data_IF_801766541251
#
_entry.id   IF_801766541251
#
_cell.length_a   1.000
_cell.length_b   1.000
_cell.length_c   1.000
_cell.angle_alpha   90.00
_cell.angle_beta   90.00
_cell.angle_gamma   90.00
#
_symmetry.space_group_name_H-M   'P 1'
#
loop_
_entity.id
_entity.type
_entity.pdbx_description
1 polymer ?
#
# COMPACT_ATOMS: atom_id res chain seq x y z
N UNK A 1 -17.36 -15.59 -5.99
CA UNK A 1 -17.67 -13.80 -6.27
C UNK A 1 -18.07 -13.87 -7.14
N UNK A 2 -18.74 -12.48 -7.87
CA UNK A 2 -19.24 -11.93 -8.85
C UNK A 2 -18.49 -10.88 -9.44
N UNK A 3 -18.01 -10.53 -10.46
CA UNK A 3 -17.50 -9.36 -11.16
C UNK A 3 -18.04 -8.32 -10.76
N UNK A 4 -19.27 -8.37 -10.24
CA UNK A 4 -20.25 -6.81 -9.83
C UNK A 4 -19.38 -6.44 -8.68
N UNK A 5 -19.44 -7.48 -7.92
CA UNK A 5 -18.39 -6.94 -6.29
C UNK A 5 -17.52 -6.48 -6.99
N UNK A 6 -16.18 -6.55 -7.31
CA UNK A 6 -15.02 -6.58 -7.59
C UNK A 6 -14.83 -5.01 -8.35
N UNK A 7 -15.74 -4.70 -9.11
CA UNK A 7 -16.09 -3.17 -10.02
C UNK A 7 -16.79 -2.69 -8.76
N UNK A 8 -17.44 -2.51 -7.79
CA UNK A 8 -18.01 -1.86 -6.87
C UNK A 8 -17.00 -0.64 -6.56
N UNK A 9 -17.57 0.69 -6.58
CA UNK A 9 -16.63 1.56 -6.19
C UNK A 9 -15.33 1.63 -4.57
N UNK A 10 -16.85 1.14 -3.75
CA UNK A 10 -16.10 1.21 -2.49
C UNK A 10 -15.47 -0.17 -2.36
N UNK A 11 -15.40 -1.17 -2.92
CA UNK A 11 -14.68 -2.25 -2.94
C UNK A 11 -12.96 -1.88 -3.88
N UNK A 12 -13.62 -1.16 -5.12
CA UNK A 12 -12.21 -0.96 -5.64
C UNK A 12 -11.26 -0.34 -4.88
N UNK A 13 -11.99 1.04 -4.01
CA UNK A 13 -11.49 2.03 -3.42
C UNK A 13 -10.12 1.45 -2.29
N UNK A 14 -11.11 0.29 -1.30
CA UNK A 14 -10.53 0.11 0.02
C UNK A 14 -9.15 -1.28 -0.66
N UNK A 15 -9.73 -1.63 -1.93
CA UNK A 15 -8.50 -2.86 -2.15
C UNK A 15 -7.14 -2.06 -2.92
N UNK A 16 -7.78 -0.85 -3.51
CA UNK A 16 -6.62 -0.05 -3.89
C UNK A 16 -5.39 0.63 -2.64
N UNK A 17 -6.05 0.90 -1.78
CA UNK A 17 -5.50 1.56 -0.23
C UNK A 17 -5.16 0.38 0.11
N UNK A 18 -5.56 -0.60 -0.28
CA UNK A 18 -4.58 -2.21 0.44
C UNK A 18 -3.49 -2.32 -0.16
N UNK A 19 -3.53 -2.24 -1.62
CA UNK A 19 -2.48 -2.53 -2.07
C UNK A 19 -0.84 -1.28 -1.81
N UNK A 20 -1.81 0.45 -1.97
CA UNK A 20 -0.85 1.07 -2.05
C UNK A 20 -0.12 1.06 -0.30
N UNK A 21 -0.81 0.34 0.68
CA UNK A 21 -0.23 0.81 1.88
C UNK A 21 0.82 -0.47 1.86
N UNK A 22 0.64 -1.92 1.30
CA UNK A 22 1.45 -2.82 1.07
C UNK A 22 2.73 -2.22 0.10
N UNK A 23 2.72 -1.93 -1.20
CA UNK A 23 3.80 -1.60 -1.88
C UNK A 23 4.36 -0.10 -1.65
N UNK A 24 3.74 0.69 -0.66
CA UNK A 24 4.15 1.69 -0.83
C UNK A 24 5.60 1.59 0.38
N UNK A 25 5.12 0.90 1.60
CA UNK A 25 5.55 0.63 2.22
C UNK A 25 7.09 -0.43 2.60
N UNK A 26 6.83 -1.27 1.05
CA UNK A 26 7.82 -1.76 0.71
C UNK A 26 8.78 -0.73 0.34
N UNK A 27 8.32 -0.10 -0.82
CA UNK A 27 8.97 0.83 -1.42
C UNK A 27 10.00 1.54 -0.77
N UNK A 28 9.63 2.20 0.40
CA UNK A 28 10.23 3.04 1.32
C UNK A 28 11.35 2.38 2.46
N UNK A 29 11.26 1.05 2.60
CA UNK A 29 12.10 0.14 3.20
C UNK A 29 13.11 -0.20 2.67
N UNK A 30 12.80 -0.73 1.19
CA UNK A 30 13.78 -1.06 -0.01
C UNK A 30 14.57 0.50 -0.27
N UNK A 31 14.41 1.32 -0.37
CA UNK A 31 14.89 2.68 -1.17
C UNK A 31 16.20 3.32 -1.34
N UNK A 32 17.34 2.39 -0.39
CA UNK A 32 18.39 2.34 -0.62
C UNK A 32 19.09 1.34 -1.06
N UNK A 33 18.26 -0.01 -1.31
CA UNK A 33 19.16 -1.21 -1.85
C UNK A 33 18.64 -1.03 -3.62
N UNK A 34 17.17 -0.26 -3.47
CA UNK A 34 16.54 -0.37 -4.77
C UNK A 34 17.18 0.97 -5.72
N UNK A 35 17.72 1.86 -5.21
CA UNK A 35 18.82 2.79 -5.76
C UNK A 35 19.86 1.98 -6.43
N UNK A 36 20.60 1.37 -5.51
CA UNK A 36 21.67 0.70 -5.97
C UNK A 36 21.49 -0.64 -6.83
N UNK A 37 20.38 -1.03 -6.95
CA UNK A 37 20.04 -2.74 -7.49
C UNK A 37 18.92 -2.53 -8.62
N UNK A 38 17.73 -1.79 -8.41
CA UNK A 38 16.63 -2.20 -9.10
C UNK A 38 16.42 -1.21 -10.68
N UNK A 39 17.32 -0.69 -11.00
CA UNK A 39 17.74 -0.10 -11.31
C UNK A 39 16.70 1.65 -12.05
N UNK A 40 16.30 1.62 -10.28
CA UNK A 40 15.69 3.13 -9.83
C UNK A 40 14.26 2.77 -9.79
N UNK A 41 13.98 1.76 -9.95
CA UNK A 41 12.53 1.62 -9.98
C UNK A 41 11.95 1.13 -8.07
N UNK A 42 11.82 2.03 -7.81
CA UNK A 42 11.05 2.84 -6.63
C UNK A 42 9.67 3.62 -6.79
N UNK A 43 9.05 3.41 -5.85
CA UNK A 43 7.78 5.10 -5.76
C UNK A 43 8.44 6.54 -6.00
N UNK A 44 9.33 6.44 -4.59
CA UNK A 44 10.23 7.53 -4.23
C UNK A 44 11.09 7.59 -5.21
N UNK A 45 11.61 7.43 -5.45
CA UNK A 45 12.71 7.55 -7.07
C UNK A 45 11.87 8.46 -8.20
N UNK A 46 10.83 7.35 -7.98
CA UNK A 46 9.71 8.19 -9.48
C UNK A 46 9.10 9.41 -9.25
N UNK A 47 8.70 9.71 -7.66
CA UNK A 47 8.40 10.87 -7.35
C UNK A 47 9.20 12.12 -7.30
N UNK A 48 10.52 11.45 -6.74
CA UNK A 48 11.60 12.76 -6.68
C UNK A 48 11.77 13.18 -8.50
N UNK A 49 11.87 11.80 -9.33
CA UNK A 49 11.95 12.66 -10.71
C UNK A 49 10.77 13.33 -11.53
N UNK A 50 9.88 12.88 -11.10
CA UNK A 50 8.44 13.44 -11.52
C UNK A 50 7.99 15.29 -10.53
N UNK A 51 8.81 15.22 -9.66
CA UNK A 51 8.37 16.39 -9.33
C UNK A 51 9.97 17.45 -8.70
N UNK A 52 10.90 17.06 -9.38
CA UNK A 52 12.00 17.59 -9.29
C UNK A 52 12.80 18.26 -7.84
N UNK A 53 12.46 17.19 -7.23
CA UNK A 53 12.86 17.15 -5.49
C UNK A 53 13.68 16.42 -5.04
N UNK A 54 14.68 16.26 -4.40
CA UNK A 54 15.33 15.10 -3.59
C UNK A 54 14.80 14.21 -2.82
N UNK A 55 15.28 12.70 -3.16
CA UNK A 55 14.32 11.93 -2.86
C UNK A 55 14.12 11.92 -1.44
N UNK A 56 14.97 12.57 -0.68
CA UNK A 56 14.42 12.75 0.97
C UNK A 56 13.46 13.42 1.12
N UNK A 57 12.93 14.42 -0.10
CA UNK A 57 11.91 14.93 0.47
C UNK A 57 10.60 13.91 -0.28
N UNK A 58 10.85 13.56 -1.18
CA UNK A 58 10.13 12.75 -2.07
C UNK A 58 9.22 11.68 -0.88
N UNK A 59 10.24 10.86 -0.36
CA UNK A 59 10.52 10.12 0.80
C UNK A 59 9.48 10.67 1.74
N UNK A 60 9.51 11.63 2.18
CA UNK A 60 8.78 12.63 3.29
C UNK A 60 7.49 12.39 3.29
N UNK A 61 7.39 13.01 1.41
CA UNK A 61 6.08 12.95 1.07
C UNK A 61 4.99 11.60 0.70
N UNK A 62 5.90 10.37 0.11
CA UNK A 62 5.52 9.16 0.63
C UNK A 62 5.18 8.49 1.35
N UNK A 63 5.81 9.10 2.69
CA UNK A 63 5.46 8.74 4.21
C UNK A 63 4.23 9.42 5.03
N UNK A 64 4.41 10.64 4.30
CA UNK A 64 2.33 11.28 4.67
C UNK A 64 1.69 10.55 4.08
N UNK A 65 1.59 10.46 2.78
CA UNK A 65 0.00 9.75 2.01
C UNK A 65 0.64 8.35 2.77
N UNK A 66 1.51 8.22 3.14
CA UNK A 66 1.08 6.35 3.41
C UNK A 66 0.63 6.69 4.78
N UNK A 67 0.63 7.17 5.72
CA UNK A 67 -0.01 7.43 7.01
C UNK A 67 -1.44 8.04 7.12
N UNK A 68 -1.66 9.01 5.95
CA UNK A 68 -2.57 9.26 5.51
C UNK A 68 -3.49 7.94 5.00
N UNK A 69 -3.39 7.31 4.26
CA UNK A 69 -3.96 6.27 3.62
C UNK A 69 -4.47 5.28 4.89
N UNK A 70 -3.22 4.79 5.75
CA UNK A 70 -3.65 3.96 6.70
C UNK A 70 -4.83 4.59 7.60
N UNK A 71 -5.06 5.72 8.15
CA UNK A 71 -5.78 6.54 9.05
C UNK A 71 -6.87 5.91 8.10
N UNK A 72 -7.19 6.24 6.81
CA UNK A 72 -8.30 6.50 6.07
C UNK A 72 -9.03 5.05 6.10
N UNK A 73 -8.20 3.98 5.77
CA UNK A 73 -8.37 2.40 5.50
C UNK A 73 -9.51 1.71 6.12
N UNK A 74 -9.70 1.96 7.48
CA UNK A 74 -10.76 1.64 8.53
C UNK A 74 -12.40 2.16 7.57
N UNK A 75 -11.95 3.34 7.54
CA UNK A 75 -13.67 3.92 7.01
C UNK A 75 -13.82 3.54 5.19
N UNK A 76 -12.54 3.13 4.85
CA UNK A 76 -12.78 2.42 2.83
C UNK A 76 -13.71 1.06 3.53
N UNK A 77 -12.93 0.45 4.50
CA UNK A 77 -13.59 -0.86 4.83
C UNK A 77 -15.15 -0.95 5.29
N UNK A 78 -15.19 0.40 6.03
CA UNK A 78 -16.51 0.15 6.57
C UNK A 78 -17.23 0.70 5.55
N UNK A 79 -17.03 1.61 4.21
CA UNK A 79 -18.12 2.14 3.21
C UNK A 79 -18.12 1.04 2.15
N UNK A 80 -17.71 -0.29 2.37
CA UNK A 80 -17.58 -1.28 1.38
C UNK A 80 -19.81 -2.04 1.86
N UNK A 81 -20.40 -1.69 1.22
CA UNK A 81 -21.94 -2.20 1.56
C UNK A 81 -22.03 -3.70 1.57
N UNK A 82 -23.38 -4.01 2.48
CA UNK A 82 -23.79 -5.20 2.68
C UNK A 82 -22.71 -6.47 1.43
N UNK A 83 -22.41 -7.86 2.15
CA UNK A 83 -22.17 -8.81 1.33
C UNK A 83 -21.78 -9.86 1.98
N UNK A 84 -21.64 -11.04 0.91
CA UNK A 84 -22.25 -12.21 1.76
C UNK A 84 -20.59 -12.33 2.03
N UNK A 85 -20.52 -13.88 2.27
CA UNK A 85 -19.00 -14.45 3.37
C UNK A 85 -18.41 -14.69 2.14
N UNK A 86 -18.11 -14.48 1.44
CA UNK A 86 -16.78 -14.73 0.19
C UNK A 86 -16.76 -13.26 0.21
N UNK A 87 -17.26 -12.45 -0.33
CA UNK A 87 -16.77 -10.68 -0.01
C UNK A 87 -16.53 -10.20 1.39
N UNK A 88 -17.00 -10.87 2.28
CA UNK A 88 -16.12 -10.70 3.83
C UNK A 88 -14.69 -11.34 3.91
N UNK A 89 -14.47 -12.60 2.98
CA UNK A 89 -13.39 -13.43 3.15
C UNK A 89 -12.18 -12.78 2.46
N UNK A 90 -12.62 -12.04 1.43
CA UNK A 90 -11.68 -10.92 0.00
C UNK A 90 -11.52 -9.75 1.22
N UNK A 91 -12.12 -8.64 1.79
CA UNK A 91 -11.66 -7.81 2.37
C UNK A 91 -10.93 -8.03 3.43
N UNK A 92 -11.01 -9.23 4.48
CA UNK A 92 -9.98 -9.53 5.51
C UNK A 92 -8.87 -9.75 4.88
N UNK A 93 -9.04 -10.77 3.69
CA UNK A 93 -7.97 -10.84 3.02
C UNK A 93 -6.82 -9.80 2.82
N UNK A 94 -7.20 -8.93 2.05
CA UNK A 94 -7.08 -7.37 2.29
C UNK A 94 -6.25 -6.50 3.58
N UNK A 95 -7.28 -6.86 4.66
CA UNK A 95 -6.81 -6.08 5.78
C UNK A 95 -5.25 -7.21 6.21
N UNK A 96 -5.36 -8.73 6.14
CA UNK A 96 -4.26 -9.62 6.09
C UNK A 96 -2.65 -9.53 6.20
N UNK A 97 -2.96 -8.97 4.40
CA UNK A 97 -1.95 -8.27 3.90
C UNK A 97 -1.36 -7.37 3.88
N UNK A 98 -2.30 -6.11 4.21
CA UNK A 98 -1.48 -4.76 4.87
C UNK A 98 -1.08 -5.39 5.73
N UNK A 99 -1.57 -5.92 6.86
CA UNK A 99 -0.56 -6.46 8.56
C UNK A 99 0.45 -7.15 8.43
N UNK A 100 0.52 -7.78 7.14
CA UNK A 100 1.27 -9.29 7.06
C UNK A 100 2.81 -8.69 6.54
N UNK A 101 2.55 -7.91 5.77
CA UNK A 101 3.55 -6.92 5.50
C UNK A 101 4.45 -6.30 6.17
N UNK A 102 3.76 -5.17 7.21
CA UNK A 102 4.39 -4.62 8.32
C UNK A 102 4.90 -5.83 9.35
N UNK A 103 4.04 -6.49 9.59
CA UNK A 103 5.01 -7.81 10.42
C UNK A 103 6.30 -8.40 10.18
N UNK A 104 6.16 -8.62 8.83
CA UNK A 104 7.19 -9.58 7.45
C UNK A 104 8.30 -8.68 7.38
N UNK A 105 8.25 -7.40 7.64
CA UNK A 105 8.89 -6.36 7.31
C UNK A 105 9.83 -5.69 8.49
N UNK A 106 9.13 -6.05 9.93
CA UNK A 106 9.83 -5.66 10.88
C UNK A 106 11.09 -6.90 11.53
N UNK A 107 10.03 -8.67 11.33
CA UNK A 107 11.01 -9.63 11.35
C UNK A 107 11.88 -9.93 10.41
N UNK A 108 12.10 -9.65 9.51
CA UNK A 108 12.74 -10.05 8.34
C UNK A 108 14.26 -9.51 8.32
N UNK A 109 15.14 -10.09 7.93
CA UNK A 109 16.50 -9.42 7.79
C UNK A 109 17.05 -8.59 6.28
N UNK A 110 15.71 -8.31 5.67
CA UNK A 110 15.39 -8.16 4.11
C UNK A 110 16.08 -6.48 3.99
N UNK A 111 15.46 -5.61 5.32
CA UNK A 111 15.64 -4.54 5.28
C UNK A 111 17.10 -3.94 6.43
N UNK A 112 17.56 -4.82 6.64
CA UNK A 112 18.42 -4.57 7.98
C UNK A 112 20.24 -4.86 6.86
#
# INVERSE_FOLDING_TARGET
MTESFYRHPAVRAFSQAGNDLLSWFNDLLSLERDAATSGGHNLVLALAAERHVPPEEAAAAARERWHRTMREFPALRAAVPPHGAAGRRYLDGVEFAVRGTMDWSYESARYN
#
